data_IF_426411061105
#
_entry.id   IF_426411061105
#
_cell.length_a   1.000
_cell.length_b   1.000
_cell.length_c   1.000
_cell.angle_alpha   90.00
_cell.angle_beta   90.00
_cell.angle_gamma   90.00
#
_symmetry.space_group_name_H-M   'P 1'
#
loop_
_entity.id
_entity.type
_entity.pdbx_description
1 polymer ?
#
# COMPACT_ATOMS: atom_id res chain seq x y z
N UNK A 1 -15.17 25.26 -19.23
CA UNK A 1 -14.24 23.89 -20.19
C UNK A 1 -13.09 24.49 -20.82
N UNK A 2 -11.95 23.29 -20.49
CA UNK A 2 -10.73 23.79 -20.96
C UNK A 2 -10.58 23.61 -22.17
N UNK A 3 -10.66 24.55 -22.86
CA UNK A 3 -10.55 24.21 -24.66
C UNK A 3 -9.59 23.90 -24.98
N UNK A 4 -8.51 24.30 -24.38
CA UNK A 4 -6.87 24.05 -24.91
C UNK A 4 -6.01 23.05 -24.15
N UNK A 5 -6.96 22.18 -23.11
CA UNK A 5 -6.37 20.72 -22.75
C UNK A 5 -5.88 21.16 -21.59
N UNK A 6 -5.28 22.10 -20.93
CA UNK A 6 -4.38 22.41 -20.08
C UNK A 6 -4.06 21.61 -18.74
N UNK A 7 -3.33 21.36 -18.22
CA UNK A 7 -2.56 20.50 -17.14
C UNK A 7 -3.00 21.65 -16.14
N UNK A 8 -2.40 22.70 -15.98
CA UNK A 8 -2.73 23.97 -15.09
C UNK A 8 -4.10 24.32 -14.97
N UNK A 9 -4.87 23.94 -15.76
CA UNK A 9 -6.61 24.35 -15.04
C UNK A 9 -7.67 23.44 -14.58
N UNK A 10 -7.40 22.19 -15.37
CA UNK A 10 -8.50 21.08 -14.96
C UNK A 10 -7.37 20.23 -14.94
N UNK A 11 -6.01 19.72 -15.07
CA UNK A 11 -5.47 18.46 -14.96
C UNK A 11 -5.27 18.74 -13.53
N UNK A 12 -4.47 19.68 -12.68
CA UNK A 12 -4.60 19.67 -11.16
C UNK A 12 -5.76 18.72 -10.73
N UNK A 13 -6.74 18.66 -11.14
CA UNK A 13 -7.82 17.81 -10.09
C UNK A 13 -7.58 16.39 -10.25
N UNK A 14 -7.29 15.66 -11.41
CA UNK A 14 -6.66 14.79 -12.00
C UNK A 14 -5.58 13.81 -11.75
N UNK A 15 -4.46 14.93 -11.53
CA UNK A 15 -2.90 14.96 -11.38
C UNK A 15 -2.48 14.97 -10.16
N UNK A 16 -2.15 14.42 -9.59
CA UNK A 16 -1.63 14.91 -8.43
C UNK A 16 -0.17 15.54 -8.46
N UNK A 17 -0.16 17.16 -8.37
CA UNK A 17 1.25 17.76 -8.43
C UNK A 17 0.92 19.04 -7.45
N UNK A 18 1.60 19.16 -6.72
CA UNK A 18 2.38 20.26 -6.29
C UNK A 18 2.72 21.37 -6.63
N UNK A 19 2.44 22.55 -6.30
CA UNK A 19 2.75 24.01 -6.83
C UNK A 19 4.06 24.61 -7.25
N UNK A 20 5.64 23.91 -6.16
CA UNK A 20 6.42 23.97 -6.28
C UNK A 20 7.36 22.57 -5.82
N UNK A 21 8.04 21.47 -6.10
CA UNK A 21 8.52 20.84 -5.54
C UNK A 21 10.31 20.18 -6.08
N UNK A 22 10.94 20.10 -5.58
CA UNK A 22 11.84 19.25 -6.15
C UNK A 22 11.99 17.88 -5.98
N UNK A 23 12.28 17.40 -7.21
CA UNK A 23 12.25 15.77 -7.53
C UNK A 23 12.01 15.16 -5.75
N UNK A 24 13.18 15.41 -5.11
CA UNK A 24 13.88 14.68 -4.30
C UNK A 24 12.88 14.59 -2.71
N UNK A 25 12.05 16.28 -2.99
CA UNK A 25 11.40 16.26 -2.14
C UNK A 25 9.81 15.46 -2.04
N UNK A 26 9.12 15.47 -3.72
CA UNK A 26 8.20 15.11 -3.94
C UNK A 26 8.68 13.71 -3.88
N UNK A 27 9.57 12.93 -3.97
CA UNK A 27 10.15 11.14 -3.59
C UNK A 27 9.86 11.00 -2.34
N UNK A 28 10.59 11.71 -1.16
CA UNK A 28 10.51 11.68 0.01
C UNK A 28 9.23 11.97 0.93
N UNK A 29 8.53 12.48 0.26
CA UNK A 29 7.20 13.24 0.87
C UNK A 29 6.03 11.48 0.75
N UNK A 30 6.12 11.32 -0.91
CA UNK A 30 5.42 10.03 -1.18
C UNK A 30 5.93 8.66 -0.58
N UNK A 31 7.04 8.97 -0.67
CA UNK A 31 7.96 7.68 0.57
C UNK A 31 7.55 7.40 1.96
N UNK A 32 8.09 8.19 2.70
CA UNK A 32 7.12 8.45 4.04
C UNK A 32 6.13 8.52 4.29
N UNK A 33 4.86 9.38 3.24
CA UNK A 33 3.98 8.84 3.58
C UNK A 33 3.36 7.15 3.49
N UNK A 34 3.51 6.77 2.66
CA UNK A 34 3.17 5.56 2.48
C UNK A 34 4.14 4.35 3.45
N UNK A 35 4.89 4.81 3.95
CA UNK A 35 5.72 4.03 4.74
C UNK A 35 4.74 4.18 5.87
N UNK A 36 4.48 5.49 6.62
CA UNK A 36 3.69 5.09 7.37
C UNK A 36 2.61 5.04 7.22
N UNK A 37 1.47 4.79 6.18
CA UNK A 37 0.48 4.01 5.72
C UNK A 37 0.08 2.43 5.53
N UNK A 38 1.40 2.12 5.52
CA UNK A 38 1.94 0.67 5.59
C UNK A 38 1.66 0.02 6.75
N UNK A 39 2.49 0.64 7.64
CA UNK A 39 3.05 0.45 9.03
C UNK A 39 1.70 0.63 9.80
N UNK A 40 0.69 1.06 9.60
CA UNK A 40 -0.40 1.42 10.28
C UNK A 40 -1.39 0.57 9.53
N UNK A 41 -1.51 0.32 8.54
CA UNK A 41 -2.48 -0.51 7.58
C UNK A 41 -2.17 -2.18 8.17
N UNK A 42 -0.51 -2.27 8.58
CA UNK A 42 -0.33 -4.19 9.14
C UNK A 42 -0.71 -4.05 10.63
N UNK A 43 -0.54 -3.11 11.31
CA UNK A 43 -0.71 -2.60 12.52
C UNK A 43 -2.42 -2.92 13.25
N UNK A 44 -3.30 -2.28 11.97
CA UNK A 44 -5.17 -2.93 11.90
C UNK A 44 -5.06 -3.58 11.88
N UNK A 45 -4.49 -4.46 10.78
CA UNK A 45 -4.93 -6.23 10.52
C UNK A 45 -4.43 -7.14 11.30
N UNK A 46 -3.21 -6.84 12.50
CA UNK A 46 -2.25 -7.75 13.36
C UNK A 46 -3.75 -8.33 14.13
N UNK A 47 -3.89 -9.42 14.20
CA UNK A 47 -4.99 -10.03 15.34
C UNK A 47 -3.93 -10.56 16.36
N UNK A 48 -3.06 -10.07 16.46
CA UNK A 48 -2.05 -10.41 17.92
C UNK A 48 -1.48 -8.98 18.68
N UNK A 49 -1.93 -8.19 17.83
CA UNK A 49 -1.64 -6.58 18.32
C UNK A 49 -2.98 -6.04 18.79
N UNK A 50 -3.90 -6.50 19.36
CA UNK A 50 -5.35 -5.95 19.58
C UNK A 50 -5.55 -4.88 18.92
N UNK A 51 -6.56 -5.97 17.76
CA UNK A 51 -6.71 -5.04 16.61
C UNK A 51 -7.83 -4.49 17.04
N UNK A 52 -8.70 -3.34 16.29
CA UNK A 52 -9.98 -2.34 16.29
C UNK A 52 -10.79 -3.38 16.23
N UNK A 53 -12.18 -3.48 16.81
CA UNK A 53 -13.31 -3.77 16.62
C UNK A 53 -13.67 -3.67 15.39
N UNK A 54 -14.93 -4.14 15.08
CA UNK A 54 -15.66 -3.97 13.44
C UNK A 54 -15.96 -3.23 13.08
N UNK A 55 -15.69 -2.09 12.22
CA UNK A 55 -16.55 -0.93 11.91
C UNK A 55 -15.04 0.01 12.29
N UNK A 56 -14.10 -0.25 13.19
CA UNK A 56 -13.48 1.23 13.93
C UNK A 56 -11.97 0.77 12.82
N UNK A 57 -11.85 -0.25 12.63
CA UNK A 57 -10.90 0.12 11.28
C UNK A 57 -11.05 0.95 9.93
N UNK A 58 -12.34 1.03 9.39
CA UNK A 58 -12.59 1.83 8.40
C UNK A 58 -12.34 3.17 8.94
N UNK A 59 -12.97 3.52 10.33
CA UNK A 59 -13.18 4.72 10.65
C UNK A 59 -11.79 5.50 10.96
N UNK A 60 -10.81 4.39 11.72
CA UNK A 60 -9.33 4.77 11.78
C UNK A 60 -8.81 5.01 10.29
N UNK A 61 -8.84 4.27 9.53
CA UNK A 61 -8.37 4.40 8.21
C UNK A 61 -8.96 5.65 7.60
N UNK A 62 -9.94 6.33 7.21
CA UNK A 62 -10.65 7.39 6.92
C UNK A 62 -9.70 8.93 7.80
N UNK A 63 -9.86 8.51 9.08
CA UNK A 63 -8.96 9.68 10.10
C UNK A 63 -7.82 9.68 9.64
N UNK A 64 -6.75 9.05 9.40
CA UNK A 64 -5.68 8.62 9.14
C UNK A 64 -5.11 9.00 7.96
N UNK A 65 -6.12 8.89 6.79
CA UNK A 65 -5.72 9.50 5.67
C UNK A 65 -6.30 11.03 5.65
N UNK A 66 -7.66 11.49 5.66
CA UNK A 66 -7.40 12.60 5.79
C UNK A 66 -6.12 13.84 6.87
N UNK A 67 -5.70 12.86 8.18
CA UNK A 67 -4.74 13.87 8.59
C UNK A 67 -3.25 14.11 7.89
N UNK A 68 -2.77 12.55 7.34
CA UNK A 68 -1.78 12.21 6.01
C UNK A 68 -1.78 13.10 4.95
N UNK A 69 -3.66 13.67 4.46
CA UNK A 69 -3.50 14.08 3.26
C UNK A 69 -3.61 15.51 3.61
N UNK A 70 -3.44 16.03 4.92
CA UNK A 70 -3.83 17.66 4.85
C UNK A 70 -2.07 17.77 5.66
N UNK A 71 -1.30 17.12 6.13
CA UNK A 71 -0.04 17.03 6.32
C UNK A 71 0.85 17.17 5.15
N UNK A 72 0.71 16.13 4.72
CA UNK A 72 1.96 15.60 3.45
C UNK A 72 1.35 16.36 1.77
N UNK A 73 -0.05 16.29 1.87
CA UNK A 73 -0.64 16.34 0.76
C UNK A 73 -0.33 17.75 0.21
N UNK A 74 0.14 18.85 0.71
CA UNK A 74 0.49 20.25 0.12
C UNK A 74 1.67 20.13 -1.45
N UNK A 75 2.61 19.14 -1.07
CA UNK A 75 3.86 18.98 -1.92
C UNK A 75 3.25 18.55 -3.04
N UNK A 76 2.64 17.50 -3.13
CA UNK A 76 2.62 16.45 -4.09
C UNK A 76 1.35 15.76 -4.40
N UNK A 77 0.42 16.71 -3.73
CA UNK A 77 -1.19 16.22 -3.91
C UNK A 77 -1.91 14.48 -3.61
N UNK A 78 -0.56 13.83 -3.30
CA UNK A 78 -0.45 12.76 -2.91
C UNK A 78 -0.79 11.62 -3.86
N UNK A 79 0.28 11.27 -4.27
CA UNK A 79 0.81 10.63 -5.84
C UNK A 79 1.11 8.99 -4.78
N UNK A 80 -0.17 8.67 -4.10
CA UNK A 80 -0.17 7.34 -2.98
C UNK A 80 -0.05 6.74 -3.71
N UNK A 81 -0.62 6.16 -5.11
CA UNK A 81 -0.59 4.73 -5.31
C UNK A 81 -0.46 4.68 -6.96
N UNK A 82 0.33 3.71 -7.55
CA UNK A 82 0.43 3.72 -9.19
C UNK A 82 -1.10 3.71 -10.15
N UNK A 83 -1.92 3.08 -9.33
CA UNK A 83 -3.94 2.62 -9.81
C UNK A 83 -4.40 4.31 -9.67
N UNK A 84 -4.25 4.96 -8.71
CA UNK A 84 -5.04 6.43 -8.40
C UNK A 84 -4.20 6.81 -9.30
N UNK A 85 -2.68 7.69 -9.99
CA UNK A 85 -2.23 8.18 -10.65
C UNK A 85 -2.29 8.04 -12.29
N UNK A 86 -2.07 6.48 -12.52
CA UNK A 86 -2.15 5.73 -13.65
C UNK A 86 -3.54 5.93 -14.88
N UNK A 87 -4.65 5.59 -13.81
CA UNK A 87 -6.13 5.86 -14.08
C UNK A 87 -6.47 6.89 -14.77
N UNK A 88 -5.94 7.79 -13.87
CA UNK A 88 -6.43 9.42 -14.28
C UNK A 88 -5.49 9.93 -15.34
N UNK A 89 -4.46 10.03 -15.73
CA UNK A 89 -3.43 9.68 -16.37
C UNK A 89 -4.01 9.08 -17.88
N UNK A 90 -4.44 8.13 -18.11
CA UNK A 90 -4.51 7.39 -19.48
C UNK A 90 -5.73 7.91 -19.93
N UNK A 91 -7.05 7.81 -18.85
CA UNK A 91 -8.44 8.93 -19.54
C UNK A 91 -8.01 10.07 -20.01
N UNK A 92 -7.08 11.14 -19.25
CA UNK A 92 -6.29 11.96 -19.63
C UNK A 92 -5.95 12.55 -21.16
N UNK A 93 -5.53 11.23 -21.00
CA UNK A 93 -4.36 11.26 -22.23
C UNK A 93 -5.55 10.90 -23.96
N UNK A 94 -6.40 9.90 -23.09
CA UNK A 94 -7.63 9.76 -24.22
C UNK A 94 -8.37 11.01 -24.55
N UNK A 95 -8.59 12.09 -23.49
CA UNK A 95 -8.89 13.31 -23.78
C UNK A 95 -8.55 14.22 -24.23
N UNK A 96 -7.13 14.12 -25.01
CA UNK A 96 -6.29 14.45 -25.77
C UNK A 96 -5.49 15.53 -24.14
N UNK A 97 -5.13 15.12 -23.11
CA UNK A 97 -4.18 15.80 -22.39
C UNK A 97 -2.65 15.25 -22.44
N UNK A 98 -1.62 16.22 -22.48
CA UNK A 98 -0.30 15.61 -22.12
C UNK A 98 -0.12 14.84 -20.92
N UNK A 99 -0.63 13.76 -20.48
CA UNK A 99 -0.65 13.24 -19.03
C UNK A 99 0.72 12.77 -18.61
N UNK A 100 1.52 12.45 -19.22
CA UNK A 100 2.32 11.73 -19.14
C UNK A 100 4.00 13.05 -19.28
N UNK A 101 3.94 14.02 -19.67
CA UNK A 101 4.93 15.08 -20.44
C UNK A 101 5.47 15.14 -18.66
N UNK A 102 4.93 15.21 -17.73
CA UNK A 102 5.82 15.21 -16.25
C UNK A 102 6.45 13.80 -15.47
N UNK A 103 7.42 13.75 -15.44
CA UNK A 103 8.71 12.37 -15.07
C UNK A 103 7.63 11.98 -13.37
N UNK A 104 7.31 12.89 -12.89
CA UNK A 104 6.12 12.61 -11.54
C UNK A 104 6.20 11.16 -11.54
N UNK A 105 5.02 11.11 -12.55
CA UNK A 105 4.33 9.57 -12.34
C UNK A 105 5.23 8.88 -12.06
N UNK A 106 6.17 8.56 -12.48
CA UNK A 106 7.37 7.32 -12.53
C UNK A 106 7.97 7.42 -11.27
N UNK A 107 8.39 8.42 -10.50
CA UNK A 107 9.49 8.52 -9.27
C UNK A 107 8.58 8.21 -7.55
N UNK A 108 6.93 9.44 -8.44
CA UNK A 108 6.19 9.84 -7.21
C UNK A 108 5.34 8.46 -6.89
N UNK A 109 4.35 7.89 -7.51
CA UNK A 109 3.79 6.58 -7.59
C UNK A 109 3.79 5.18 -7.66
N UNK A 110 4.90 5.43 -8.56
CA UNK A 110 5.54 3.99 -8.53
C UNK A 110 6.88 3.88 -7.67
N UNK A 111 7.69 5.10 -7.80
CA UNK A 111 9.02 4.73 -7.42
C UNK A 111 8.59 4.54 -5.98
N UNK A 112 8.33 6.18 -5.40
CA UNK A 112 8.30 6.21 -4.09
C UNK A 112 7.10 5.56 -2.87
N UNK A 113 5.86 5.88 -3.39
CA UNK A 113 5.07 4.66 -3.17
C UNK A 113 5.01 3.00 -2.52
N UNK A 114 5.39 3.00 -3.59
CA UNK A 114 6.21 1.47 -3.72
C UNK A 114 7.00 1.10 -2.71
N UNK A 115 8.17 1.98 -2.83
CA UNK A 115 9.43 1.82 -1.84
C UNK A 115 9.15 1.99 -0.32
N UNK A 116 8.54 2.88 -0.11
CA UNK A 116 7.81 3.49 0.89
C UNK A 116 6.93 2.30 1.52
N UNK A 117 5.69 2.04 0.88
CA UNK A 117 4.89 0.76 1.48
C UNK A 117 5.48 -0.85 1.83
N UNK A 118 6.77 -0.77 1.13
CA UNK A 118 7.82 -1.95 0.97
C UNK A 118 8.65 -1.86 2.75
N UNK A 119 9.31 -0.71 2.64
CA UNK A 119 9.47 -0.44 4.18
C UNK A 119 9.02 -0.04 4.73
N UNK A 120 7.81 0.52 4.67
CA UNK A 120 6.78 0.28 6.32
C UNK A 120 6.15 -0.91 6.74
N UNK A 121 6.09 -1.86 5.50
CA UNK A 121 6.15 -3.14 6.20
C UNK A 121 7.17 -3.68 6.62
N UNK A 122 8.25 -3.57 6.34
CA UNK A 122 9.70 -4.42 6.93
C UNK A 122 9.67 -3.45 8.29
N UNK A 123 9.39 -2.04 8.34
CA UNK A 123 9.45 -1.92 9.54
C UNK A 123 8.80 -2.17 10.69
N UNK A 124 6.97 -2.48 10.25
CA UNK A 124 6.32 -3.10 11.53
C UNK A 124 6.53 -4.41 11.83
N UNK A 125 7.27 -5.45 10.42
CA UNK A 125 8.10 -6.56 10.66
C UNK A 125 8.52 -6.67 11.58
N UNK A 126 9.79 -5.98 11.46
CA UNK A 126 10.77 -5.78 12.04
C UNK A 126 10.97 -5.37 14.01
N UNK A 127 9.22 -4.31 14.12
CA UNK A 127 9.44 -3.74 15.19
C UNK A 127 8.40 -4.34 16.01
N UNK A 128 7.51 -4.44 15.32
CA UNK A 128 6.12 -5.06 16.09
C UNK A 128 5.31 -6.22 15.86
N UNK A 129 5.88 -6.71 14.71
CA UNK A 129 5.37 -8.19 14.62
C UNK A 129 5.97 -9.48 15.35
N UNK A 130 4.78 -10.15 15.92
CA UNK A 130 5.56 -10.81 17.05
C UNK A 130 5.61 -12.24 16.31
N UNK A 131 4.56 -12.27 15.60
CA UNK A 131 4.41 -14.03 14.45
C UNK A 131 5.34 -14.51 13.66
N UNK A 132 5.24 -15.81 13.77
CA UNK A 132 6.43 -16.30 12.76
C UNK A 132 6.04 -16.52 11.30
N UNK A 133 5.19 -15.97 11.07
CA UNK A 133 4.28 -15.99 9.92
C UNK A 133 5.64 -14.61 8.35
N UNK A 134 6.44 -14.02 9.32
CA UNK A 134 6.76 -12.81 8.71
C UNK A 134 7.48 -13.24 7.54
N UNK A 135 8.41 -12.71 6.77
CA UNK A 135 9.29 -12.53 5.90
C UNK A 135 10.37 -12.71 7.07
N UNK A 136 10.81 -11.87 7.83
CA UNK A 136 11.67 -11.09 8.86
C UNK A 136 11.76 -12.18 10.13
N UNK A 137 11.01 -12.31 10.61
CA UNK A 137 10.40 -12.98 11.67
C UNK A 137 10.21 -14.77 11.22
N UNK A 138 10.37 -15.26 10.43
CA UNK A 138 9.94 -16.48 9.24
C UNK A 138 10.46 -17.61 10.45
N UNK A 139 9.85 -18.29 11.40
CA UNK A 139 10.48 -19.41 11.68
C UNK A 139 10.59 -20.84 10.91
N UNK A 140 12.06 -21.09 10.42
CA UNK A 140 11.85 -22.39 9.80
C UNK A 140 10.98 -23.56 10.14
N UNK A 141 10.27 -23.99 9.79
CA UNK A 141 9.60 -25.04 10.53
C UNK A 141 10.40 -26.22 11.16
N UNK A 142 10.82 -26.94 12.03
CA UNK A 142 11.34 -27.90 12.42
C UNK A 142 11.20 -29.25 11.83
N UNK A 143 12.11 -29.82 11.50
CA UNK A 143 11.94 -31.38 10.81
C UNK A 143 10.47 -32.25 11.78
N UNK A 144 10.47 -32.41 13.08
CA UNK A 144 9.40 -32.16 13.71
C UNK A 144 7.76 -32.04 13.23
N UNK A 145 8.24 -30.47 12.77
CA UNK A 145 6.38 -29.94 12.87
C UNK A 145 6.65 -30.12 10.86
N UNK A 146 7.32 -30.75 10.32
CA UNK A 146 6.82 -31.21 8.90
C UNK A 146 6.41 -32.79 8.98
N UNK A 147 7.08 -33.15 9.77
CA UNK A 147 6.37 -34.56 9.95
C UNK A 147 5.26 -34.74 10.49
N UNK A 148 4.36 -33.94 11.39
CA UNK A 148 3.36 -33.51 11.94
C UNK A 148 2.65 -33.90 11.28
N UNK A 149 2.55 -32.51 10.39
CA UNK A 149 1.62 -31.91 9.19
C UNK A 149 1.51 -32.80 8.05
N UNK A 150 2.52 -33.85 7.98
CA UNK A 150 2.59 -34.95 6.65
C UNK A 150 1.70 -35.79 7.28
N UNK A 151 1.43 -36.41 8.37
CA UNK A 151 0.88 -37.60 9.66
C UNK A 151 -0.47 -37.03 9.28
N UNK A 152 -0.75 -35.97 9.56
CA UNK A 152 -2.03 -35.23 10.28
C UNK A 152 -2.97 -35.31 8.83
N UNK A 153 -1.95 -34.80 7.43
CA UNK A 153 -2.82 -34.83 6.26
C UNK A 153 -3.05 -36.44 5.69
N UNK A 154 -2.18 -37.68 5.74
CA UNK A 154 -2.32 -38.66 5.64
C UNK A 154 -3.22 -39.50 6.75
N UNK A 155 -4.01 -38.92 7.92
CA UNK A 155 -4.76 -39.41 8.93
C UNK A 155 -6.14 -39.10 7.96
N UNK A 156 -5.70 -37.64 7.70
CA UNK A 156 -7.58 -37.07 6.95
C UNK A 156 -7.80 -37.77 5.73
N UNK A 157 -6.92 -38.13 4.76
CA UNK A 157 -6.55 -39.00 3.32
C UNK A 157 -7.67 -40.08 3.76
N UNK A 158 -6.99 -41.04 5.05
CA UNK A 158 -7.59 -42.11 5.10
C UNK A 158 -8.88 -42.03 5.56
N UNK A 159 -9.28 -41.25 6.63
CA UNK A 159 -11.12 -40.69 6.86
C UNK A 159 -11.69 -40.81 5.78
N UNK A 160 -11.39 -39.80 4.84
CA UNK A 160 -12.24 -39.58 3.95
C UNK A 160 -12.23 -40.69 2.91
N UNK A 161 -11.23 -41.56 2.97
CA UNK A 161 -11.53 -42.80 1.93
C UNK A 161 -12.47 -43.59 3.01
N UNK A 162 -12.23 -43.51 3.94
CA UNK A 162 -13.71 -44.27 4.70
C UNK A 162 -14.91 -44.07 4.67
N UNK A 163 -15.47 -42.65 4.76
CA UNK A 163 -16.45 -42.21 4.49
C UNK A 163 -17.12 -42.01 2.90
N UNK A 164 -16.62 -42.81 2.30
CA UNK A 164 -16.86 -43.02 0.75
C UNK A 164 -17.21 -44.02 0.65
N UNK A 165 -17.29 -44.97 0.90
CA UNK A 165 -17.16 -46.51 0.96
C UNK A 165 -18.34 -46.71 2.15
#
# INVERSE_FOLDING_TARGET
>A
MDPEHTLDITGKALFPKGPAFTATTAFFNDFVFMAIYTCIAFALGDDQNSPPGQGMTALIFGFMGYVMMVSLGYNTGLGISPARDLGPRLVGLWAGYDSFKDPYWAYGPFGAATSGAIFGGFIYDLFIFVGGESPVNYRWPEKGDIKWKINEKKEQVKDNMHSVV
#
